data_IF_891694122849
#
_entry.id   IF_891694122849
#
_cell.length_a   1.000
_cell.length_b   1.000
_cell.length_c   1.000
_cell.angle_alpha   90.00
_cell.angle_beta   90.00
_cell.angle_gamma   90.00
#
_symmetry.space_group_name_H-M   'P 1'
#
loop_
_entity.id
_entity.type
_entity.pdbx_description
1 polymer ?
#
# COMPACT_ATOMS: atom_id res chain seq x y z
N UNK A 1 -8.42 -16.48 -4.83
CA UNK A 1 -7.35 -15.18 -5.12
C UNK A 1 -7.97 -14.30 -5.67
N UNK A 2 -8.24 -13.29 -4.97
CA UNK A 2 -8.64 -11.94 -5.65
C UNK A 2 -8.11 -11.47 -6.41
N UNK A 3 -8.78 -11.50 -8.15
CA UNK A 3 -8.76 -10.21 -8.94
C UNK A 3 -7.63 -9.31 -8.81
N UNK A 4 -6.48 -8.91 -8.52
CA UNK A 4 -5.98 -7.62 -8.78
C UNK A 4 -6.51 -7.12 -10.30
N UNK A 5 -7.58 -6.57 -10.32
CA UNK A 5 -7.98 -5.57 -11.60
C UNK A 5 -7.51 -4.52 -11.76
N UNK A 6 -7.06 -3.91 -12.78
CA UNK A 6 -6.36 -2.79 -13.05
C UNK A 6 -6.94 -1.09 -12.30
N UNK A 7 -7.87 -1.38 -11.24
CA UNK A 7 -8.61 -0.43 -10.57
C UNK A 7 -8.30 -0.35 -9.28
N UNK A 8 -6.96 -0.84 -8.96
CA UNK A 8 -6.77 -0.17 -7.59
C UNK A 8 -6.62 0.81 -7.20
N UNK A 9 -7.04 1.61 -7.00
CA UNK A 9 -6.84 3.42 -6.58
C UNK A 9 -5.89 3.11 -5.64
N UNK A 10 -4.74 4.67 -6.28
CA UNK A 10 -3.17 4.76 -5.76
C UNK A 10 -3.44 4.17 -4.55
N UNK A 11 -2.44 3.71 -3.61
CA UNK A 11 -1.88 3.21 -2.44
C UNK A 11 -2.18 4.76 -1.73
N UNK A 12 -3.23 5.22 -0.88
CA UNK A 12 -3.30 6.01 -0.18
C UNK A 12 -2.00 6.12 0.91
N UNK A 13 -1.42 7.69 1.22
CA UNK A 13 -0.32 7.57 2.25
C UNK A 13 -1.18 7.27 3.79
N UNK A 14 -0.54 7.20 4.75
CA UNK A 14 -0.94 6.86 6.34
C UNK A 14 -1.95 8.09 6.41
N UNK A 15 -2.85 8.26 7.23
CA UNK A 15 -3.37 9.75 8.20
C UNK A 15 -3.31 9.70 9.70
N UNK A 16 -2.90 10.67 10.11
CA UNK A 16 -2.47 10.91 11.70
C UNK A 16 -4.09 10.83 12.45
N UNK A 17 -4.26 10.01 13.35
CA UNK A 17 -5.63 10.31 13.78
C UNK A 17 -5.28 10.24 15.78
N UNK A 18 -5.90 10.84 16.64
CA UNK A 18 -5.97 10.64 17.60
C UNK A 18 -6.41 9.68 18.71
N UNK A 19 -6.08 9.38 19.56
CA UNK A 19 -7.05 8.46 20.26
C UNK A 19 -8.11 8.47 20.06
N UNK A 20 -8.58 7.03 20.53
CA UNK A 20 -10.57 6.98 20.08
C UNK A 20 -10.98 7.31 21.16
N UNK A 21 -10.81 8.17 22.25
CA UNK A 21 -11.17 8.83 22.98
C UNK A 21 -11.56 10.42 22.85
N UNK A 22 -10.51 10.36 21.84
CA UNK A 22 -10.70 12.01 21.63
C UNK A 22 -10.86 12.35 20.58
N UNK A 23 -11.31 10.95 19.95
CA UNK A 23 -12.44 11.20 18.72
C UNK A 23 -13.67 11.08 18.97
N UNK A 24 -13.87 10.12 19.94
CA UNK A 24 -15.27 10.26 20.38
C UNK A 24 -15.59 11.46 21.42
N UNK A 25 -14.54 12.05 21.84
CA UNK A 25 -14.94 13.73 22.36
C UNK A 25 -15.03 14.66 21.45
N UNK A 26 -14.99 14.19 20.13
CA UNK A 26 -15.19 14.86 18.90
C UNK A 26 -16.08 15.12 18.30
N UNK A 27 -16.77 13.66 18.67
CA UNK A 27 -18.18 13.66 17.92
C UNK A 27 -19.26 13.80 19.06
N UNK A 28 -18.89 14.22 20.42
CA UNK A 28 -20.09 14.64 21.45
C UNK A 28 -20.02 16.02 21.47
N UNK A 29 -18.95 16.47 20.60
CA UNK A 29 -18.74 18.35 20.52
C UNK A 29 -19.63 18.29 18.97
N UNK A 30 -19.71 17.82 18.22
CA UNK A 30 -20.46 17.74 17.00
C UNK A 30 -21.29 18.34 16.98
N UNK A 31 -21.43 19.60 15.48
CA UNK A 31 -23.08 20.01 16.63
C UNK A 31 -24.99 19.37 15.77
N UNK A 32 -24.87 17.95 15.39
CA UNK A 32 -25.12 17.11 15.11
C UNK A 32 -25.43 15.93 15.89
N UNK A 33 -24.50 16.13 17.38
CA UNK A 33 -24.22 15.52 18.21
C UNK A 33 -25.70 14.64 19.06
N UNK A 34 -26.91 15.61 18.52
CA UNK A 34 -28.30 15.18 19.08
C UNK A 34 -28.62 14.22 18.43
N UNK A 35 -28.29 13.63 17.15
CA UNK A 35 -28.73 12.20 16.51
C UNK A 35 -28.27 11.16 16.68
N UNK A 36 -26.89 11.14 17.82
CA UNK A 36 -26.27 10.04 18.34
C UNK A 36 -26.82 9.55 19.24
N UNK A 37 -27.85 10.37 19.97
CA UNK A 37 -28.58 10.25 21.16
C UNK A 37 -29.76 8.97 20.67
N UNK A 38 -30.21 9.34 19.33
CA UNK A 38 -31.68 8.58 18.82
C UNK A 38 -30.53 7.50 17.96
N UNK A 39 -29.35 7.34 18.17
CA UNK A 39 -28.57 5.51 17.79
C UNK A 39 -28.56 5.06 18.49
N UNK A 40 -27.85 5.33 19.87
CA UNK A 40 -27.11 5.05 20.70
C UNK A 40 -28.75 4.26 21.53
N UNK A 41 -28.97 2.99 21.57
CA UNK A 41 -29.61 2.16 22.39
C UNK A 41 -29.75 2.38 24.10
N UNK A 42 -30.36 3.07 24.97
CA UNK A 42 -30.16 3.28 26.41
C UNK A 42 -30.38 1.72 27.28
N UNK A 43 -30.32 0.53 26.74
CA UNK A 43 -30.29 -0.51 27.63
C UNK A 43 -28.93 -1.42 27.88
N UNK A 44 -28.03 -0.52 26.99
CA UNK A 44 -26.57 -0.98 26.92
C UNK A 44 -25.77 -0.74 27.92
N UNK A 45 -24.93 -1.73 28.58
CA UNK A 45 -24.07 -1.65 29.58
C UNK A 45 -22.43 -0.33 29.86
N UNK A 46 -22.01 0.18 30.07
CA UNK A 46 -21.51 1.61 30.86
C UNK A 46 -19.66 1.68 30.67
N UNK A 47 -19.33 0.61 30.63
CA UNK A 47 -18.12 0.11 30.87
C UNK A 47 -17.01 -0.28 29.11
N UNK A 48 -16.24 0.90 29.04
CA UNK A 48 -15.05 0.92 28.43
C UNK A 48 -15.39 0.58 26.87
N UNK A 49 -16.62 0.08 26.51
CA UNK A 49 -17.07 0.21 24.90
C UNK A 49 -18.11 1.45 24.50
N UNK A 50 -18.00 2.30 25.14
CA UNK A 50 -18.42 3.94 25.47
C UNK A 50 -18.06 4.48 24.35
N UNK A 51 -16.79 4.26 23.90
CA UNK A 51 -15.82 5.77 22.95
C UNK A 51 -16.19 4.43 21.48
N UNK A 52 -16.16 3.35 21.65
CA UNK A 52 -16.00 2.18 19.99
C UNK A 52 -17.49 2.43 19.46
N UNK A 53 -18.44 2.59 20.69
CA UNK A 53 -19.75 2.46 20.23
C UNK A 53 -20.17 3.84 19.83
N UNK A 54 -19.70 5.04 20.60
CA UNK A 54 -20.04 6.00 20.21
C UNK A 54 -19.58 6.54 19.02
N UNK A 55 -17.97 5.96 18.84
CA UNK A 55 -17.83 5.74 17.13
C UNK A 55 -18.57 5.18 16.06
N UNK A 56 -18.70 3.99 16.28
CA UNK A 56 -19.58 2.99 15.68
C UNK A 56 -21.10 3.62 15.57
N UNK A 57 -21.38 4.15 16.13
CA UNK A 57 -22.80 4.90 16.08
C UNK A 57 -22.86 5.81 14.88
N UNK A 58 -21.66 6.88 15.21
CA UNK A 58 -21.69 8.00 14.53
C UNK A 58 -20.90 8.15 12.90
N UNK A 59 -20.39 6.84 13.00
CA UNK A 59 -20.05 6.50 11.51
C UNK A 59 -21.39 5.64 11.10
N UNK A 60 -22.41 5.57 11.17
CA UNK A 60 -23.66 5.11 11.09
C UNK A 60 -24.29 6.58 10.50
N UNK A 61 -24.72 7.55 11.31
CA UNK A 61 -25.26 8.31 11.14
C UNK A 61 -24.04 8.93 9.96
N UNK A 62 -23.41 9.26 9.87
CA UNK A 62 -22.53 10.02 8.90
C UNK A 62 -22.70 9.23 7.62
N UNK A 63 -22.33 7.71 7.35
CA UNK A 63 -23.03 7.24 6.21
C UNK A 63 -24.81 7.12 6.06
N UNK A 64 -25.32 7.10 6.57
CA UNK A 64 -27.17 7.72 6.34
C UNK A 64 -27.15 8.81 5.53
N UNK A 65 -26.31 9.90 6.21
CA UNK A 65 -26.45 11.18 5.82
C UNK A 65 -25.86 11.34 4.44
N UNK A 66 -24.82 10.77 3.96
CA UNK A 66 -24.25 11.26 3.12
C UNK A 66 -24.86 9.99 2.06
N UNK A 67 -25.40 9.02 2.09
CA UNK A 67 -25.39 8.11 1.17
C UNK A 67 -26.85 9.36 0.81
N UNK A 68 -27.59 10.15 1.70
CA UNK A 68 -28.95 11.16 0.54
C UNK A 68 -28.67 12.06 0.01
N UNK A 69 -27.25 12.54 -0.52
CA UNK A 69 -26.59 13.48 -1.15
C UNK A 69 -25.30 12.75 -2.00
N UNK A 70 -25.02 12.46 -3.06
CA UNK A 70 -24.44 11.98 -3.66
C UNK A 70 -22.84 13.44 -3.99
N UNK A 71 -23.32 14.04 -3.93
CA UNK A 71 -22.22 15.68 -3.80
C UNK A 71 -22.03 15.24 -2.63
N UNK A 72 -22.38 15.63 -1.68
CA UNK A 72 -21.96 15.59 -0.33
C UNK A 72 -21.05 14.32 -0.29
N UNK A 73 -21.30 12.99 -0.24
CA UNK A 73 -20.07 11.92 -0.35
C UNK A 73 -18.94 12.17 -1.16
N UNK A 74 -18.99 12.74 -2.51
CA UNK A 74 -17.40 12.88 -3.42
C UNK A 74 -16.89 14.02 -2.80
N UNK A 75 -17.83 15.17 -2.14
CA UNK A 75 -16.88 16.37 -1.82
C UNK A 75 -16.17 16.08 -0.49
N UNK A 76 -16.81 15.12 0.65
CA UNK A 76 -16.07 14.57 1.38
C UNK A 76 -14.65 13.55 0.97
N UNK A 77 -15.01 12.92 -0.53
CA UNK A 77 -13.54 11.69 -0.63
C UNK A 77 -12.75 12.91 -1.43
N UNK A 78 -13.31 14.06 -2.00
CA UNK A 78 -12.51 14.85 -2.91
C UNK A 78 -11.41 15.48 -1.70
N UNK A 79 -12.20 16.02 -0.49
CA UNK A 79 -11.06 17.22 0.12
C UNK A 79 -10.37 15.77 1.08
N UNK A 80 -10.61 14.83 1.29
CA UNK A 80 -9.78 14.14 1.79
C UNK A 80 -8.09 13.04 0.87
N UNK A 81 -8.92 13.01 -0.31
CA UNK A 81 -7.68 12.53 -1.78
C UNK A 81 -7.06 13.97 -2.15
N UNK A 82 -7.28 14.85 -2.17
CA UNK A 82 -6.94 16.32 -2.34
C UNK A 82 -5.61 16.46 -1.17
N UNK A 83 -6.41 16.41 -0.01
CA UNK A 83 -5.09 17.28 0.96
C UNK A 83 -5.37 18.53 1.22
N UNK A 84 -5.69 18.88 -0.01
CA UNK A 84 -6.00 21.02 0.02
C UNK A 84 -6.88 20.90 0.51
N UNK A 85 -6.27 22.39 0.91
CA UNK A 85 -7.57 23.21 1.87
C UNK A 85 -8.77 23.89 0.85
N UNK A 86 -9.96 24.06 1.21
CA UNK A 86 -10.64 24.35 0.38
C UNK A 86 -10.92 25.90 0.39
N UNK A 87 -11.02 26.55 -0.61
CA UNK A 87 -11.64 28.05 0.09
C UNK A 87 -13.00 28.14 -0.51
N UNK A 88 -13.96 29.20 0.22
CA UNK A 88 -15.00 29.88 -0.06
C UNK A 88 -16.49 28.94 0.97
N UNK A 89 -17.02 28.00 0.24
CA UNK A 89 -18.02 27.51 0.99
C UNK A 89 -18.01 25.71 0.95
N UNK A 90 -17.71 25.47 2.24
CA UNK A 90 -18.31 24.05 2.38
C UNK A 90 -19.61 23.53 2.60
N UNK A 91 -20.08 22.34 2.31
CA UNK A 91 -21.58 22.14 2.04
C UNK A 91 -22.03 22.01 3.66
N UNK A 92 -22.71 22.92 4.29
CA UNK A 92 -23.51 23.06 5.86
C UNK A 92 -23.35 21.70 6.36
N UNK A 93 -23.77 20.58 6.03
CA UNK A 93 -23.99 19.15 6.57
C UNK A 93 -22.28 18.28 7.12
N UNK A 94 -21.18 19.09 6.24
CA UNK A 94 -20.02 18.58 6.60
C UNK A 94 -19.56 19.17 7.77
N UNK A 95 -19.84 20.65 8.23
CA UNK A 95 -19.66 21.17 9.60
C UNK A 95 -20.22 20.98 10.45
N UNK A 96 -21.75 20.56 10.14
CA UNK A 96 -22.84 20.04 11.38
C UNK A 96 -22.63 18.70 11.91
N UNK A 97 -21.97 17.86 10.98
CA UNK A 97 -21.20 16.32 11.43
C UNK A 97 -19.91 16.64 11.70
N UNK A 98 -19.58 17.79 11.70
CA UNK A 98 -18.23 17.96 12.18
C UNK A 98 -16.76 17.16 11.57
N UNK A 99 -17.11 16.84 10.65
CA UNK A 99 -16.38 16.24 9.40
C UNK A 99 -14.93 17.47 8.81
N UNK A 100 -15.32 18.81 9.10
CA UNK A 100 -14.44 19.63 8.69
C UNK A 100 -14.65 20.85 9.37
N UNK A 101 -13.05 21.22 9.13
CA UNK A 101 -12.43 22.58 10.70
C UNK A 101 -13.33 23.68 10.19
N UNK A 102 -13.91 24.52 11.58
CA UNK A 102 -14.81 25.66 11.47
C UNK A 102 -13.51 26.89 11.17
N UNK A 103 -13.08 26.54 10.37
CA UNK A 103 -12.59 28.11 9.88
C UNK A 103 -11.64 27.72 8.09
N UNK A 104 -11.57 29.08 7.48
CA UNK A 104 -11.01 29.36 6.13
C UNK A 104 -9.58 29.10 5.74
N UNK A 105 -8.84 28.54 5.25
CA UNK A 105 -9.40 27.32 4.46
C UNK A 105 -9.96 26.35 5.10
N UNK A 106 -11.03 25.99 4.24
CA UNK A 106 -11.65 24.53 5.07
C UNK A 106 -10.95 23.59 5.07
N UNK A 107 -10.47 22.34 6.03
CA UNK A 107 -9.63 21.23 6.06
C UNK A 107 -10.71 20.13 6.66
N UNK A 108 -10.54 18.73 6.51
CA UNK A 108 -11.33 17.85 7.04
C UNK A 108 -10.75 17.77 8.74
N UNK A 109 -11.84 17.47 9.64
CA UNK A 109 -11.15 17.61 10.76
C UNK A 109 -10.92 16.04 10.77
N UNK A 110 -10.03 15.76 12.07
CA UNK A 110 -9.70 14.42 12.77
C UNK A 110 -10.92 13.58 12.22
N UNK A 111 -12.24 14.04 12.79
CA UNK A 111 -13.23 12.89 12.74
C UNK A 111 -13.81 13.28 11.19
N UNK A 112 -13.66 14.08 10.09
CA UNK A 112 -13.58 13.92 8.58
C UNK A 112 -12.41 13.16 8.07
N UNK A 113 -11.17 12.63 8.85
CA UNK A 113 -10.03 12.17 8.67
C UNK A 113 -10.96 10.60 8.74
N UNK A 114 -11.14 10.49 10.14
CA UNK A 114 -11.89 8.82 10.22
C UNK A 114 -12.87 8.76 9.54
N UNK A 115 -13.60 9.52 9.39
CA UNK A 115 -15.16 9.01 8.48
C UNK A 115 -14.51 8.29 7.36
N UNK A 116 -14.00 9.45 6.29
CA UNK A 116 -14.03 9.32 5.12
C UNK A 116 -12.47 7.91 5.02
N UNK A 117 -11.98 8.23 5.61
CA UNK A 117 -10.86 6.14 5.55
C UNK A 117 -12.12 5.15 5.57
N UNK A 118 -12.87 5.38 6.54
CA UNK A 118 -13.93 4.23 6.99
C UNK A 118 -14.75 4.21 5.43
N UNK A 119 -15.68 5.12 5.00
CA UNK A 119 -16.04 5.01 3.37
C UNK A 119 -15.15 4.68 2.93
N UNK A 120 -13.97 4.86 2.36
CA UNK A 120 -13.13 4.86 0.78
C UNK A 120 -12.62 3.31 1.12
N UNK A 121 -12.67 2.38 2.67
CA UNK A 121 -12.12 1.32 2.44
C UNK A 121 -13.84 0.41 2.37
N UNK A 122 -14.96 0.76 2.67
CA UNK A 122 -15.86 0.09 2.26
C UNK A 122 -16.69 0.30 0.70
N UNK A 123 -16.54 1.80 0.00
CA UNK A 123 -17.01 1.71 -0.98
C UNK A 123 -15.93 1.38 -2.05
N UNK A 124 -14.38 1.98 -2.05
CA UNK A 124 -13.31 1.14 -2.84
C UNK A 124 -12.80 0.40 -2.72
N UNK A 125 -13.11 -0.67 -1.52
CA UNK A 125 -12.53 -2.16 -0.72
C UNK A 125 -10.67 -1.26 -0.49
N UNK A 126 -10.53 -0.50 -0.23
CA UNK A 126 -8.85 0.59 -0.14
C UNK A 126 -8.90 1.00 1.57
N UNK A 127 -8.27 -0.19 2.17
CA UNK A 127 -7.62 0.46 4.06
C UNK A 127 -6.33 1.33 3.65
N UNK A 128 -6.83 2.57 4.25
CA UNK A 128 -6.13 3.84 4.21
C UNK A 128 -5.13 3.55 5.89
N UNK A 129 -3.83 3.65 5.50
CA UNK A 129 -3.36 3.45 7.08
C UNK A 129 -3.32 4.08 7.86
N UNK A 130 -3.34 3.90 9.41
CA UNK A 130 -3.25 5.05 10.53
C UNK A 130 -1.59 5.34 11.01
N UNK A 131 -0.91 6.11 10.94
CA UNK A 131 0.51 6.20 11.62
C UNK A 131 -0.25 5.54 13.26
N UNK A 132 1.05 4.52 13.25
CA UNK A 132 0.74 4.17 14.64
C UNK A 132 0.69 2.42 14.72
N UNK A 133 -0.24 2.36 14.07
CA UNK A 133 -1.30 1.17 13.82
C UNK A 133 -0.65 -0.18 13.60
N UNK A 134 0.85 -0.46 12.93
CA UNK A 134 1.17 -0.93 12.62
C UNK A 134 2.39 -1.38 14.05
N UNK A 135 2.49 -0.75 15.29
CA UNK A 135 3.13 -0.85 16.41
C UNK A 135 3.42 -2.24 16.90
N UNK A 136 2.18 -3.22 16.61
CA UNK A 136 2.35 -4.54 17.48
C UNK A 136 1.96 -5.73 16.26
N UNK A 137 2.52 -5.04 14.85
CA UNK A 137 1.91 -6.16 13.98
C UNK A 137 3.31 -6.64 14.05
N UNK A 138 3.33 -8.12 13.13
CA UNK A 138 4.42 -8.83 12.30
C UNK A 138 5.30 -8.04 11.78
N UNK A 139 6.57 -8.45 11.59
CA UNK A 139 7.01 -7.49 10.12
C UNK A 139 6.77 -7.71 8.78
N UNK A 140 5.90 -8.66 8.02
CA UNK A 140 5.28 -9.12 7.31
C UNK A 140 4.22 -7.68 6.84
N UNK A 141 3.45 -7.63 7.97
CA UNK A 141 2.37 -6.78 7.91
C UNK A 141 2.90 -5.36 8.05
N UNK A 142 4.12 -5.28 8.62
CA UNK A 142 4.59 -3.78 8.79
C UNK A 142 4.89 -3.75 6.93
N UNK A 143 5.48 -4.37 6.47
CA UNK A 143 6.05 -4.05 5.34
C UNK A 143 4.86 -3.95 4.51
N UNK A 144 3.75 -4.71 4.53
CA UNK A 144 2.65 -4.94 3.73
C UNK A 144 2.30 -3.16 3.73
N UNK A 145 1.96 -2.84 5.42
CA UNK A 145 1.27 -1.14 5.28
C UNK A 145 2.49 0.01 5.04
N UNK A 146 3.78 -0.35 4.97
CA UNK A 146 4.24 0.28 4.31
C UNK A 146 4.56 1.29 3.36
N UNK A 147 4.30 0.19 1.98
CA UNK A 147 3.99 0.45 0.72
C UNK A 147 3.40 1.86 0.31
N UNK A 148 2.86 2.16 1.09
CA UNK A 148 1.83 3.23 0.71
C UNK A 148 2.35 5.14 1.28
N UNK A 149 3.57 4.25 2.52
CA UNK A 149 4.10 5.44 3.04
C UNK A 149 5.01 6.10 2.52
N UNK A 150 5.14 7.54 2.26
CA UNK A 150 6.19 8.57 2.26
C UNK A 150 7.24 8.00 2.95
N UNK A 151 8.86 8.47 2.52
CA UNK A 151 10.11 8.14 3.05
C UNK A 151 10.03 8.29 4.08
N UNK A 152 9.93 9.62 4.66
CA UNK A 152 9.70 10.19 6.51
C UNK A 152 8.94 9.49 7.04
N UNK A 153 7.58 8.93 6.51
CA UNK A 153 6.81 8.50 7.27
C UNK A 153 6.93 6.66 7.50
N UNK A 154 7.61 6.22 6.61
CA UNK A 154 8.52 4.71 6.60
C UNK A 154 9.40 4.93 8.06
N UNK A 155 9.93 6.08 7.82
CA UNK A 155 11.24 5.84 8.93
C UNK A 155 10.41 6.11 10.60
N UNK A 156 9.47 6.83 10.67
CA UNK A 156 8.83 7.35 12.45
C UNK A 156 8.10 5.66 11.94
N UNK A 157 7.25 5.18 11.78
CA UNK A 157 6.85 4.55 11.56
C UNK A 157 7.30 2.68 12.43
N UNK A 158 8.58 2.38 11.64
CA UNK A 158 9.52 1.99 11.53
C UNK A 158 9.79 1.89 13.18
N UNK A 159 10.53 3.50 13.33
CA UNK A 159 11.08 3.77 15.22
C UNK A 159 9.58 3.21 15.88
N UNK A 160 8.54 3.76 15.68
CA UNK A 160 7.57 2.96 16.30
C UNK A 160 7.38 1.51 16.83
N UNK A 161 7.50 0.46 15.88
CA UNK A 161 7.63 -0.79 15.43
C UNK A 161 8.63 -1.15 16.19
N UNK A 162 9.49 -0.71 16.28
CA UNK A 162 10.82 -1.02 17.08
C UNK A 162 10.69 -0.27 18.66
N UNK A 163 9.63 -0.04 19.04
CA UNK A 163 9.36 0.31 20.50
C UNK A 163 9.44 -1.32 21.36
N UNK A 164 10.41 -1.26 22.23
CA UNK A 164 10.64 -2.47 23.50
C UNK A 164 11.24 -3.55 22.33
N UNK A 165 11.67 -3.57 20.99
CA UNK A 165 12.66 -4.52 20.10
C UNK A 165 13.93 -4.16 19.93
N UNK A 166 14.68 -5.40 19.79
CA UNK A 166 16.18 -4.68 19.50
C UNK A 166 16.17 -5.13 18.30
N UNK A 167 17.26 -3.90 17.60
CA UNK A 167 17.19 -3.18 16.62
C UNK A 167 18.14 -5.10 15.33
N UNK A 168 18.45 -5.58 16.45
CA UNK A 168 19.04 -6.58 15.43
C UNK A 168 17.37 -7.73 15.33
N UNK A 169 17.13 -8.14 16.56
CA UNK A 169 16.05 -8.87 16.56
C UNK A 169 15.09 -8.43 15.07
N UNK A 170 14.61 -6.77 15.25
CA UNK A 170 14.00 -6.55 14.36
C UNK A 170 14.21 -6.44 12.54
N UNK A 171 15.37 -6.69 12.39
CA UNK A 171 16.26 -6.70 11.10
C UNK A 171 15.80 -8.28 10.57
N UNK A 172 16.18 -8.84 11.76
CA UNK A 172 16.09 -10.92 11.45
C UNK A 172 14.81 -11.14 10.97
N UNK A 173 13.69 -10.17 12.03
CA UNK A 173 11.95 -10.42 11.42
C UNK A 173 12.05 -9.75 9.88
N UNK A 174 12.17 -8.78 9.72
CA UNK A 174 12.10 -7.79 8.04
C UNK A 174 12.88 -8.73 7.39
N UNK A 175 14.02 -9.29 7.44
CA UNK A 175 14.59 -9.93 6.39
C UNK A 175 14.15 -11.84 6.62
N UNK A 176 14.09 -12.19 7.45
CA UNK A 176 12.77 -13.23 7.33
C UNK A 176 11.26 -13.24 6.53
N UNK A 177 11.42 -12.05 6.34
CA UNK A 177 9.89 -11.85 5.97
C UNK A 177 9.80 -12.24 4.35
N UNK A 178 11.01 -11.31 3.88
CA UNK A 178 11.08 -10.61 2.70
C UNK A 178 10.63 -11.74 1.90
N UNK A 179 11.08 -13.24 1.96
CA UNK A 179 10.59 -13.95 0.89
C UNK A 179 8.93 -14.30 0.49
N UNK A 180 8.31 -13.86 1.85
CA UNK A 180 6.94 -14.20 1.53
C UNK A 180 5.93 -12.93 1.48
N UNK A 181 7.11 -12.22 1.06
CA UNK A 181 5.92 -10.56 1.04
C UNK A 181 5.77 -10.11 -0.31
N UNK A 182 4.95 -8.84 -0.96
CA UNK A 182 4.95 -8.71 -1.65
C UNK A 182 6.28 -8.64 -3.13
N UNK A 183 6.27 -8.21 -4.15
CA UNK A 183 7.47 -7.57 -4.11
C UNK A 183 7.62 -5.77 -4.12
N UNK A 184 6.50 -4.87 -4.15
CA UNK A 184 6.70 -3.66 -3.13
C UNK A 184 6.89 -4.35 -1.93
N UNK A 185 6.80 -4.66 -1.20
CA UNK A 185 7.09 -5.02 0.04
C UNK A 185 8.07 -5.34 0.76
N UNK A 186 8.51 -6.49 -0.32
CA UNK A 186 10.47 -6.64 -0.50
C UNK A 186 10.87 -5.73 -0.30
N UNK A 187 10.65 -4.76 -1.96
CA UNK A 187 11.64 -3.50 -1.97
C UNK A 187 11.92 -2.69 -0.82
N UNK A 188 10.46 -2.43 -0.34
CA UNK A 188 10.27 -1.25 1.10
C UNK A 188 11.43 -2.33 2.58
N UNK A 189 10.96 -3.31 2.33
CA UNK A 189 11.78 -3.81 3.36
C UNK A 189 13.80 -3.93 3.23
N UNK A 190 14.08 -4.19 1.75
CA UNK A 190 15.14 -3.87 1.54
C UNK A 190 15.62 -2.42 1.79
N UNK A 191 15.56 -1.61 1.01
CA UNK A 191 15.43 -0.25 1.72
C UNK A 191 15.34 -0.14 3.31
N UNK A 192 14.34 -0.70 3.89
CA UNK A 192 14.64 -0.93 5.46
C UNK A 192 15.94 -1.15 6.12
N UNK A 193 16.06 -2.54 5.77
CA UNK A 193 17.05 -2.92 6.26
C UNK A 193 18.60 -2.18 5.70
N UNK A 194 18.74 -1.75 4.73
CA UNK A 194 19.87 -0.67 3.87
C UNK A 194 20.16 0.63 4.78
N UNK A 195 18.95 0.98 4.84
CA UNK A 195 19.03 2.41 5.30
C UNK A 195 18.31 3.09 7.07
N UNK A 196 17.59 2.27 7.21
CA UNK A 196 16.99 2.38 8.96
C UNK A 196 17.50 1.67 9.89
N UNK A 197 18.46 0.71 9.63
CA UNK A 197 18.56 -0.17 10.88
C UNK A 197 19.85 -0.51 10.77
N UNK A 198 20.85 0.57 10.39
CA UNK A 198 22.13 0.77 10.57
C UNK A 198 22.90 -0.72 10.40
N UNK A 199 23.67 -1.13 11.10
CA UNK A 199 24.84 -1.96 11.34
C UNK A 199 24.33 -3.47 11.42
N UNK A 200 22.79 -3.65 11.88
CA UNK A 200 22.41 -4.92 12.21
C UNK A 200 21.34 -4.93 10.93
N UNK A 201 20.66 -4.15 10.35
CA UNK A 201 20.29 -4.21 9.08
C UNK A 201 21.09 -4.56 8.11
N UNK A 202 22.53 -4.13 8.01
CA UNK A 202 23.83 -4.66 6.51
C UNK A 202 23.89 -5.68 7.37
N UNK A 203 24.20 -5.97 8.18
CA UNK A 203 24.16 -8.05 8.30
C UNK A 203 23.12 -8.72 8.38
N UNK A 204 21.71 -8.55 8.10
CA UNK A 204 20.59 -9.31 7.48
C UNK A 204 20.98 -8.97 5.89
N UNK A 205 20.99 -7.99 5.23
CA UNK A 205 21.22 -8.18 4.00
C UNK A 205 22.47 -8.90 3.49
N UNK A 206 23.54 -8.79 4.09
CA UNK A 206 24.76 -9.55 3.83
C UNK A 206 24.35 -10.84 3.86
N UNK A 207 23.72 -11.56 5.24
CA UNK A 207 23.20 -12.87 5.02
C UNK A 207 22.07 -13.51 4.18
N UNK A 208 21.13 -12.58 3.67
CA UNK A 208 20.66 -13.10 2.37
C UNK A 208 21.12 -13.42 0.95
N UNK A 209 22.08 -12.73 0.83
CA UNK A 209 22.57 -12.90 -0.17
C UNK A 209 23.12 -14.05 -1.52
N UNK A 210 23.13 -14.90 -0.26
CA UNK A 210 23.62 -16.62 -0.36
C UNK A 210 22.09 -17.07 -0.40
N UNK A 211 20.76 -16.56 -0.62
CA UNK A 211 19.78 -17.06 -0.55
C UNK A 211 19.31 -16.93 -2.32
N UNK A 212 19.02 -17.89 -3.30
CA UNK A 212 18.77 -18.06 -4.46
C UNK A 212 17.88 -17.52 -4.76
N UNK A 213 17.73 -16.35 -5.75
CA UNK A 213 16.75 -15.29 -6.02
C UNK A 213 16.69 -14.20 -5.51
N UNK A 214 16.43 -14.26 -3.93
CA UNK A 214 15.83 -13.49 -2.99
C UNK A 214 17.07 -12.37 -2.51
N UNK A 215 18.74 -13.43 -2.92
CA UNK A 215 19.52 -12.99 -2.87
C UNK A 215 20.30 -11.67 -4.17
N UNK A 216 19.77 -12.15 -5.46
CA UNK A 216 19.92 -11.59 -6.10
C UNK A 216 18.97 -10.23 -6.21
N UNK A 217 17.75 -10.52 -5.88
CA UNK A 217 16.75 -8.85 -5.88
C UNK A 217 17.52 -8.24 -4.42
N UNK A 218 18.03 -8.59 -3.72
CA UNK A 218 18.88 -7.87 -2.53
C UNK A 218 20.29 -7.61 -3.36
N UNK A 219 21.09 -7.82 -4.28
CA UNK A 219 22.12 -7.75 -4.74
C UNK A 219 22.00 -6.89 -5.75
N UNK A 220 20.39 -6.61 -6.59
CA UNK A 220 20.43 -5.69 -7.77
C UNK A 220 20.22 -4.07 -6.98
N UNK A 221 18.79 -4.41 -5.77
CA UNK A 221 18.57 -2.95 -5.32
C UNK A 221 19.54 -2.31 -4.32
N UNK A 222 20.85 -2.88 -3.78
CA UNK A 222 21.74 -2.27 -2.87
C UNK A 222 22.96 -2.36 -3.48
N UNK A 223 23.26 -2.70 -5.33
CA UNK A 223 24.26 -2.10 -5.97
C UNK A 223 25.57 -3.33 -5.97
N UNK A 224 25.21 -4.41 -5.28
CA UNK A 224 26.23 -5.38 -5.04
C UNK A 224 26.41 -6.22 -6.67
N UNK A 225 26.85 -5.35 -7.54
CA UNK A 225 27.33 -5.99 -8.99
C UNK A 225 28.23 -6.80 -8.95
N UNK A 226 29.14 -6.94 -8.44
CA UNK A 226 29.97 -8.00 -8.01
C UNK A 226 29.45 -9.74 -7.66
N UNK A 227 27.97 -9.85 -7.42
CA UNK A 227 27.52 -10.64 -6.97
C UNK A 227 27.01 -12.04 -9.01
N UNK A 228 27.47 -12.67 -8.94
CA UNK A 228 27.02 -13.74 -10.19
C UNK A 228 25.84 -13.97 -9.57
N UNK A 229 24.87 -13.72 -10.65
CA UNK A 229 23.78 -14.26 -10.90
C UNK A 229 23.21 -15.08 -11.95
N UNK A 230 22.65 -15.79 -11.59
CA UNK A 230 22.01 -16.73 -12.46
C UNK A 230 21.28 -16.21 -13.88
N UNK A 231 20.93 -16.86 -14.78
CA UNK A 231 20.11 -16.46 -15.73
C UNK A 231 18.23 -16.12 -14.95
N UNK A 232 18.12 -17.56 -14.11
CA UNK A 232 16.97 -17.57 -13.86
C UNK A 232 16.91 -16.60 -13.07
N UNK A 233 17.31 -16.19 -11.93
CA UNK A 233 17.65 -15.18 -10.98
C UNK A 233 17.76 -13.91 -11.89
N UNK A 234 18.24 -13.46 -12.55
CA UNK A 234 18.27 -12.82 -13.83
C UNK A 234 16.43 -11.89 -13.88
N UNK A 235 15.47 -13.14 -14.40
CA UNK A 235 14.96 -13.40 -14.67
C UNK A 235 13.78 -12.77 -13.43
N UNK A 236 14.27 -13.60 -12.88
CA UNK A 236 12.98 -13.14 -10.95
C UNK A 236 13.47 -11.56 -10.34
N UNK A 237 14.71 -10.94 -11.07
CA UNK A 237 14.69 -9.73 -10.39
C UNK A 237 13.97 -8.75 -11.60
N UNK A 238 13.98 -8.74 -12.33
CA UNK A 238 13.04 -8.11 -13.73
C UNK A 238 11.81 -8.32 -13.12
N UNK A 239 11.27 -9.30 -12.83
CA UNK A 239 10.10 -9.45 -12.73
C UNK A 239 9.09 -9.15 -11.25
N UNK A 240 10.48 -9.09 -10.23
CA UNK A 240 10.37 -8.28 -8.96
C UNK A 240 10.14 -6.64 -8.97
N UNK A 241 11.39 -6.09 -9.72
CA UNK A 241 11.38 -4.93 -9.96
C UNK A 241 9.98 -4.44 -10.95
N UNK A 242 9.37 -4.67 -11.98
CA UNK A 242 8.41 -4.81 -12.40
C UNK A 242 7.24 -4.39 -12.45
N UNK A 243 7.12 -6.16 -11.34
CA UNK A 243 5.51 -6.06 -10.44
C UNK A 243 5.85 -5.00 -9.26
N UNK A 244 6.66 -4.48 -8.67
CA UNK A 244 6.95 -3.64 -7.58
C UNK A 244 6.42 -2.25 -8.07
N UNK A 245 6.56 -1.88 -9.05
CA UNK A 245 6.19 -0.29 -9.95
C UNK A 245 4.56 -0.73 -10.10
N UNK A 246 4.38 -2.05 -10.64
CA UNK A 246 2.71 -2.31 -10.61
C UNK A 246 1.89 -2.21 -9.53
N UNK A 247 2.65 -2.70 -8.37
CA UNK A 247 2.29 -2.44 -7.60
C UNK A 247 2.04 -0.99 -6.50
N UNK A 248 2.93 -0.14 -6.76
CA UNK A 248 2.85 1.14 -6.56
C UNK A 248 1.90 2.02 -6.84
N UNK A 249 1.38 1.56 -8.13
CA UNK A 249 0.39 2.22 -9.21
C UNK A 249 1.17 3.23 -10.07
N UNK A 250 2.72 2.33 -10.60
CA UNK A 250 3.42 3.28 -12.04
C UNK A 250 2.68 2.73 -13.12
N UNK A 251 2.19 4.24 -13.80
CA UNK A 251 2.36 3.58 -14.92
C UNK A 251 3.04 2.44 -16.24
N UNK A 252 1.93 2.01 -16.80
CA UNK A 252 2.41 0.80 -17.45
C UNK A 252 3.90 1.51 -18.68
N UNK A 253 3.99 2.75 -18.58
CA UNK A 253 4.85 3.23 -19.40
C UNK A 253 6.57 3.14 -18.49
N UNK A 254 6.21 3.59 -17.31
CA UNK A 254 7.56 3.27 -16.54
C UNK A 254 7.31 1.41 -16.12
N UNK A 255 6.92 0.95 -16.23
CA UNK A 255 7.06 -0.37 -15.81
C UNK A 255 7.48 -1.16 -17.25
N UNK A 256 7.42 -0.50 -18.62
CA UNK A 256 7.77 -0.66 -19.76
C UNK A 256 9.72 -0.33 -19.64
N UNK A 257 9.78 0.73 -19.12
CA UNK A 257 11.12 1.50 -19.34
C UNK A 257 11.83 0.84 -18.35
N UNK A 258 11.37 0.37 -16.92
CA UNK A 258 11.77 -0.62 -15.98
C UNK A 258 12.56 -2.02 -16.71
N UNK A 259 11.98 -2.66 -17.67
CA UNK A 259 12.41 -3.83 -18.13
C UNK A 259 13.03 -3.55 -19.07
N UNK A 260 13.08 -2.02 -19.47
CA UNK A 260 13.62 -1.70 -21.15
C UNK A 260 15.40 -1.74 -20.40
N UNK A 261 15.91 -1.18 -19.81
CA UNK A 261 17.13 -1.00 -18.96
C UNK A 261 18.03 -0.42 -20.40
N UNK A 262 17.48 0.40 -21.21
CA UNK A 262 18.10 1.16 -22.15
C UNK A 262 18.29 0.18 -23.39
N UNK A 263 17.99 -0.97 -23.24
CA UNK A 263 17.72 -1.77 -24.81
C UNK A 263 17.30 -1.44 -25.57
N UNK A 264 17.33 -2.11 -26.94
CA UNK A 264 16.60 -2.10 -28.21
C UNK A 264 15.39 -2.88 -28.16
N UNK A 265 14.80 -2.69 -28.76
CA UNK A 265 13.70 -3.13 -29.18
C UNK A 265 13.89 -4.99 -29.92
N UNK A 266 15.04 -5.32 -30.25
CA UNK A 266 15.44 -6.94 -30.07
C UNK A 266 15.84 -7.44 -29.07
N UNK A 267 16.94 -6.74 -28.66
CA UNK A 267 17.30 -7.27 -27.17
C UNK A 267 16.11 -7.21 -26.72
N UNK A 268 15.11 -6.31 -26.28
CA UNK A 268 14.28 -6.64 -25.11
C UNK A 268 13.16 -7.73 -25.36
N UNK A 269 13.08 -8.13 -26.76
CA UNK A 269 12.35 -9.35 -27.07
C UNK A 269 13.16 -10.29 -26.93
N UNK A 270 14.59 -10.73 -26.77
CA UNK A 270 15.18 -11.26 -26.34
C UNK A 270 15.16 -11.65 -24.55
N UNK A 271 15.12 -10.32 -24.24
CA UNK A 271 15.30 -10.55 -22.19
C UNK A 271 13.35 -11.24 -22.24
N UNK A 272 12.43 -10.43 -22.82
CA UNK A 272 11.19 -11.11 -22.22
C UNK A 272 10.95 -12.72 -22.26
N UNK A 273 11.54 -13.21 -23.62
CA UNK A 273 11.93 -14.58 -23.64
C UNK A 273 12.18 -15.82 -22.96
N UNK A 274 13.17 -14.81 -21.58
CA UNK A 274 13.68 -15.78 -21.02
C UNK A 274 12.90 -15.45 -19.42
N UNK A 275 12.11 -14.14 -19.42
CA UNK A 275 11.34 -14.10 -18.23
C UNK A 275 9.79 -14.96 -18.14
N UNK A 276 9.65 -16.10 -18.81
CA UNK A 276 9.25 -17.60 -18.62
C UNK A 276 9.23 -18.59 -17.98
N UNK A 277 10.61 -18.38 -17.57
CA UNK A 277 11.61 -19.51 -17.14
C UNK A 277 11.94 -19.24 -15.55
N UNK A 278 11.82 -18.08 -15.43
CA UNK A 278 12.27 -17.66 -14.07
C UNK A 278 11.47 -18.19 -12.52
N UNK A 279 10.17 -18.96 -12.95
CA UNK A 279 8.90 -19.09 -11.97
C UNK A 279 8.52 -18.36 -11.16
N UNK A 280 8.78 -16.87 -10.85
CA UNK A 280 7.97 -15.41 -10.64
C UNK A 280 6.68 -15.33 -10.68
N UNK A 281 6.12 -15.99 -9.24
CA UNK A 281 4.79 -15.86 -9.44
C UNK A 281 3.92 -14.57 -10.12
N UNK A 282 4.58 -13.59 -10.42
CA UNK A 282 4.11 -12.39 -11.09
C UNK A 282 4.10 -11.91 -11.92
N UNK A 283 4.97 -12.92 -12.84
CA UNK A 283 5.20 -13.20 -13.98
C UNK A 283 4.58 -13.23 -15.64
N UNK A 284 3.18 -13.18 -14.89
CA UNK A 284 1.99 -13.65 -15.59
C UNK A 284 1.33 -11.98 -15.90
N UNK A 285 1.37 -11.50 -14.61
CA UNK A 285 0.68 -9.94 -14.65
C UNK A 285 1.71 -8.90 -15.80
N UNK A 286 3.32 -9.21 -15.15
CA UNK A 286 4.20 -8.19 -15.79
C UNK A 286 4.29 -8.41 -17.51
N UNK A 287 3.96 -9.83 -18.10
CA UNK A 287 4.04 -10.00 -19.39
C UNK A 287 2.43 -9.62 -19.74
N UNK A 288 1.17 -9.42 -19.17
CA UNK A 288 0.10 -8.94 -19.47
C UNK A 288 -0.02 -6.97 -20.11
N UNK A 289 0.87 -6.81 -19.10
CA UNK A 289 0.97 -4.89 -18.77
C UNK A 289 1.93 -5.13 -20.34
N UNK A 290 2.93 -5.75 -20.66
CA UNK A 290 3.82 -5.75 -21.85
C UNK A 290 3.12 -6.30 -23.03
N UNK A 291 2.01 -7.20 -23.30
CA UNK A 291 0.96 -7.29 -24.04
C UNK A 291 0.25 -6.06 -24.70
N UNK A 292 -0.15 -5.75 -23.78
CA UNK A 292 -1.56 -4.27 -23.54
C UNK A 292 -0.87 -3.15 -24.04
N UNK A 293 -0.07 -3.06 -23.65
CA UNK A 293 0.49 -1.30 -23.62
C UNK A 293 2.63 -1.14 -23.90
N UNK A 294 2.97 -2.68 -24.64
CA UNK A 294 4.19 -1.98 -25.18
C UNK A 294 4.80 -1.26 -26.56
N UNK A 295 5.11 -0.12 -26.19
CA UNK A 295 4.63 0.28 -28.40
C UNK A 295 5.31 -0.61 -29.56
N UNK A 296 6.34 -0.83 -29.23
CA UNK A 296 6.82 -1.47 -30.32
C UNK A 296 6.04 -3.42 -30.63
N UNK A 297 5.64 -3.91 -31.41
CA UNK A 297 4.88 -5.22 -31.88
C UNK A 297 5.52 -5.89 -31.44
N UNK A 298 7.17 -6.60 -31.85
CA UNK A 298 7.80 -7.59 -31.64
C UNK A 298 7.88 -7.78 -30.45
N UNK A 299 8.06 -6.73 -29.38
CA UNK A 299 8.68 -7.13 -27.47
C UNK A 299 6.69 -7.44 -27.37
N UNK A 300 5.65 -6.73 -28.06
CA UNK A 300 4.72 -7.64 -27.23
C UNK A 300 4.35 -8.99 -27.96
N UNK A 301 4.95 -9.17 -29.09
CA UNK A 301 4.98 -10.52 -29.17
C UNK A 301 5.43 -11.33 -28.87
N UNK A 302 6.87 -11.18 -28.32
CA UNK A 302 8.02 -11.98 -27.43
C UNK A 302 7.01 -12.26 -26.00
N UNK A 303 6.61 -11.49 -25.52
CA UNK A 303 5.21 -11.27 -24.31
C UNK A 303 4.49 -12.11 -24.41
N UNK A 304 3.60 -12.19 -25.86
CA UNK A 304 2.11 -13.49 -25.63
C UNK A 304 2.89 -14.40 -25.61
N UNK A 305 3.97 -15.15 -26.58
CA UNK A 305 4.94 -16.38 -26.58
C UNK A 305 5.54 -16.66 -25.13
N UNK A 306 6.24 -15.57 -24.62
CA UNK A 306 6.57 -16.27 -23.05
C UNK A 306 5.39 -16.17 -22.25
N UNK A 307 4.12 -15.67 -22.26
CA UNK A 307 3.16 -16.04 -21.54
C UNK A 307 2.36 -17.05 -21.95
N UNK A 308 2.46 -17.63 -23.33
CA UNK A 308 1.85 -19.50 -23.66
C UNK A 308 3.08 -20.36 -23.17
N UNK A 309 4.20 -20.17 -22.92
CA UNK A 309 5.44 -20.74 -22.61
C UNK A 309 5.12 -21.23 -21.22
N UNK A 310 4.61 -19.88 -20.28
CA UNK A 310 4.25 -20.05 -19.09
C UNK A 310 3.28 -20.95 -18.60
N UNK A 311 2.46 -20.64 -18.97
CA UNK A 311 1.23 -21.01 -18.40
C UNK A 311 1.30 -22.67 -19.45
N UNK A 312 1.96 -23.52 -20.22
CA UNK A 312 2.12 -24.64 -20.95
C UNK A 312 3.43 -25.05 -19.59
N UNK A 313 3.95 -24.59 -18.94
CA UNK A 313 4.93 -25.44 -18.10
C UNK A 313 4.32 -25.54 -16.90
N UNK A 314 3.14 -24.64 -16.64
CA UNK A 314 2.61 -25.03 -15.23
C UNK A 314 1.63 -26.24 -15.27
N UNK A 315 1.57 -26.56 -16.18
CA UNK A 315 0.04 -27.23 -16.85
C UNK A 315 1.29 -28.67 -16.48
N UNK A 316 2.84 -28.84 -17.00
CA UNK A 316 3.27 -30.08 -16.65
C UNK A 316 3.95 -30.13 -15.33
N UNK A 317 3.57 -28.93 -14.41
CA UNK A 317 4.35 -29.29 -13.55
C UNK A 317 3.26 -29.75 -12.08
N UNK A 318 1.81 -29.66 -12.73
CA UNK A 318 0.50 -30.34 -11.75
C UNK A 318 0.28 -31.26 -11.90
#
# INVERSE_FOLDING_TARGET
MRSYDDDTLPLQPPIRLPAASTLAAAVRAAPLSGELEAALDPEHDRGAEDDARVLEAWAEVCRTRLATDEGLLLELIRMFLSREPVAGRVPQTLTDLGLVRQAEPYTLSWLGLWVARLIIAETAGQEIPVMGSLADAGAAALLHGLRSYPEAERAEELAGWLTGRDAGQGAAEIAAALAGVSPLSRAVGVELLATGLGDEGRRALNGLLEEPRLGAVVAARTGREERRTAPDEIAWVLVDMAAALLEFGGEAGEVIESIAMGMDAEEQAGTIAILAFGDHPWTGRVLRVLIDHHPDERVSAAARKALRRLHGLADTRG
#
